data_IF_751361992488
#
_entry.id   IF_751361992488
#
_cell.length_a   1.000
_cell.length_b   1.000
_cell.length_c   1.000
_cell.angle_alpha   90.00
_cell.angle_beta   90.00
_cell.angle_gamma   90.00
#
_symmetry.space_group_name_H-M   'P 1'
#
loop_
_entity.id
_entity.type
_entity.pdbx_description
1 polymer ?
#
# COMPACT_ATOMS: atom_id res chain seq x y z
N UNK A 1 -3.65 -3.58 7.73
CA UNK A 1 -3.38 -3.11 6.81
C UNK A 1 -2.69 -1.88 6.16
N UNK A 2 -1.26 -1.73 5.29
CA UNK A 2 -0.75 -0.64 4.76
C UNK A 2 -0.74 -0.85 3.70
N UNK A 3 -0.79 0.76 3.01
CA UNK A 3 -0.77 0.57 1.74
C UNK A 3 0.43 -0.48 0.69
N UNK A 4 1.46 -0.20 1.16
CA UNK A 4 2.56 -0.97 1.00
C UNK A 4 2.39 -2.70 0.69
N UNK A 5 1.71 -2.75 1.66
CA UNK A 5 1.35 -3.95 2.22
C UNK A 5 -0.07 -4.67 0.71
N UNK A 6 -1.10 -3.75 0.65
CA UNK A 6 -1.84 -4.23 -0.59
C UNK A 6 -0.92 -3.85 -1.94
N UNK A 7 0.09 -3.06 -1.69
CA UNK A 7 0.47 -3.19 -3.47
C UNK A 7 1.45 -4.60 -3.31
N UNK A 8 2.16 -5.32 -2.45
CA UNK A 8 2.48 -6.02 -2.33
C UNK A 8 1.61 -7.49 -2.03
N UNK A 9 0.45 -7.53 -2.50
CA UNK A 9 -0.73 -8.74 -2.80
C UNK A 9 -0.86 -9.40 -1.14
N UNK A 10 -0.36 -8.70 -0.40
CA UNK A 10 -0.22 -9.52 1.01
C UNK A 10 -1.92 -8.64 1.62
N UNK A 11 -2.88 -8.19 0.61
CA UNK A 11 -3.90 -7.84 1.47
C UNK A 11 -5.23 -8.51 0.34
N UNK A 12 -5.77 -9.66 0.85
CA UNK A 12 -6.97 -10.04 0.06
C UNK A 12 -7.64 -9.12 -0.88
N UNK A 13 -7.50 -9.44 -2.30
CA UNK A 13 -7.90 -8.16 -3.15
C UNK A 13 -9.49 -8.21 -2.94
N UNK A 14 -10.06 -9.53 -1.76
CA UNK A 14 -11.59 -10.02 -1.26
C UNK A 14 -12.02 -8.54 -0.24
N UNK A 15 -11.08 -7.49 -0.51
CA UNK A 15 -11.11 -6.90 0.65
C UNK A 15 -11.51 -5.05 0.58
N UNK A 16 -11.35 -5.14 -0.74
CA UNK A 16 -11.53 -3.63 -1.21
C UNK A 16 -13.08 -3.76 -2.59
N UNK A 17 -13.57 -3.84 -1.89
CA UNK A 17 -15.14 -3.86 -2.83
C UNK A 17 -15.75 -2.41 -3.48
N UNK A 18 -15.02 -1.38 -3.38
CA UNK A 18 -15.27 -0.55 -4.05
C UNK A 18 -13.98 0.43 -4.45
N UNK A 19 -13.35 -0.11 -5.63
CA UNK A 19 -12.87 1.25 -6.69
C UNK A 19 -13.63 2.09 -7.20
N UNK A 20 -13.13 3.75 -6.42
CA UNK A 20 -13.68 5.04 -7.13
C UNK A 20 -12.64 5.20 -8.47
N UNK A 21 -13.06 5.50 -9.50
CA UNK A 21 -12.25 6.32 -10.50
C UNK A 21 -12.04 7.88 -10.20
N UNK A 22 -11.34 8.30 -9.79
CA UNK A 22 -11.79 10.17 -8.91
C UNK A 22 -11.07 11.19 -10.32
N UNK A 23 -10.84 10.51 -11.54
CA UNK A 23 -10.39 11.67 -12.83
C UNK A 23 -8.84 11.55 -12.80
N UNK A 24 -8.95 12.54 -13.36
CA UNK A 24 -7.33 12.78 -13.83
C UNK A 24 -6.93 14.44 -12.90
N UNK A 25 -5.99 14.46 -12.33
CA UNK A 25 -5.68 15.72 -12.21
C UNK A 25 -3.73 15.76 -12.55
N UNK A 26 -3.82 16.83 -13.19
CA UNK A 26 -2.39 17.22 -13.73
C UNK A 26 -1.71 16.16 -14.17
N UNK A 27 -2.39 15.41 -15.14
CA UNK A 27 -1.67 14.14 -15.92
C UNK A 27 -1.46 13.14 -14.57
N UNK A 28 -1.95 12.92 -13.75
CA UNK A 28 -2.04 11.80 -12.89
C UNK A 28 -4.07 10.99 -12.63
N UNK A 29 -3.90 10.21 -13.17
CA UNK A 29 -5.20 9.53 -13.03
C UNK A 29 -5.50 8.58 -11.39
N UNK A 30 -6.14 9.10 -11.05
CA UNK A 30 -6.55 8.32 -9.59
C UNK A 30 -7.87 7.64 -9.38
N UNK A 31 -7.28 6.73 -8.50
CA UNK A 31 -8.52 6.11 -8.00
C UNK A 31 -8.48 5.98 -6.25
N UNK A 32 -9.68 5.93 -6.12
CA UNK A 32 -9.53 5.39 -4.38
C UNK A 32 -10.37 3.86 -3.96
N UNK A 33 -9.47 3.70 -3.32
CA UNK A 33 -10.62 2.18 -2.59
C UNK A 33 -10.75 2.60 -1.44
N UNK A 34 -11.83 1.23 -0.60
CA UNK A 34 -12.34 1.61 0.50
C UNK A 34 -12.20 0.43 1.20
N UNK A 35 -12.11 0.41 2.29
CA UNK A 35 -12.53 -0.93 3.32
C UNK A 35 -13.53 -2.00 3.07
N UNK A 36 -13.79 -2.96 2.93
CA UNK A 36 -15.12 -3.85 3.35
C UNK A 36 -15.31 -4.02 4.92
N UNK A 37 -14.24 -4.11 5.44
CA UNK A 37 -14.18 -4.34 7.14
C UNK A 37 -14.52 -3.04 7.68
N UNK A 38 -15.21 -2.46 8.64
CA UNK A 38 -15.18 -1.11 9.52
C UNK A 38 -13.90 -1.45 10.37
N UNK A 39 -13.76 -2.40 10.84
CA UNK A 39 -12.48 -2.78 12.04
C UNK A 39 -11.03 -2.26 11.10
N UNK A 40 -11.02 -1.88 9.72
CA UNK A 40 -9.90 -1.94 8.79
C UNK A 40 -8.56 -0.44 9.27
N UNK A 41 -7.90 -0.98 8.71
CA UNK A 41 -6.57 0.00 9.51
C UNK A 41 -6.50 1.37 8.63
N UNK A 42 -7.21 1.31 7.82
CA UNK A 42 -7.59 2.81 6.91
C UNK A 42 -9.15 2.64 6.78
N UNK A 43 -9.43 4.45 6.45
CA UNK A 43 -10.44 4.68 6.00
C UNK A 43 -10.66 4.84 4.39
N UNK A 44 -9.42 5.14 3.35
CA UNK A 44 -9.75 5.38 2.11
C UNK A 44 -8.21 5.10 2.22
N UNK A 45 -7.69 5.10 0.44
CA UNK A 45 -6.34 4.87 0.08
C UNK A 45 -6.79 5.29 -1.50
N UNK A 46 -6.22 5.92 -1.78
CA UNK A 46 -5.98 6.32 -3.11
C UNK A 46 -4.25 6.13 -3.69
N UNK A 47 -4.38 5.74 -5.20
CA UNK A 47 -3.54 5.65 -6.11
C UNK A 47 -3.42 6.70 -7.23
N UNK A 48 -1.86 7.84 -7.42
CA UNK A 48 -2.26 7.78 -8.49
C UNK A 48 -1.27 7.72 -9.49
N UNK A 49 -1.40 7.26 -10.69
CA UNK A 49 -0.92 6.97 -11.77
C UNK A 49 -0.34 7.82 -12.66
N UNK A 50 0.58 8.21 -13.28
CA UNK A 50 1.09 8.93 -14.34
C UNK A 50 1.61 7.60 -15.63
N UNK A 51 0.32 7.31 -16.21
CA UNK A 51 0.39 6.53 -17.47
C UNK A 51 -0.17 4.87 -16.43
N UNK A 52 0.83 4.23 -17.31
CA UNK A 52 0.96 2.85 -16.12
C UNK A 52 1.58 2.78 -15.07
N UNK A 53 2.36 3.71 -14.14
CA UNK A 53 3.41 3.94 -13.20
C UNK A 53 2.56 4.59 -12.36
N UNK A 54 2.70 4.04 -11.29
CA UNK A 54 2.47 4.54 -10.09
C UNK A 54 3.27 5.58 -9.65
N UNK A 55 3.09 6.78 -9.07
CA UNK A 55 3.60 7.53 -8.41
C UNK A 55 3.01 8.85 -7.33
N UNK A 56 2.13 8.19 -6.63
CA UNK A 56 1.97 8.78 -5.45
C UNK A 56 0.57 7.83 -4.88
N UNK A 57 0.64 7.54 -3.60
CA UNK A 57 -0.40 6.96 -2.46
C UNK A 57 -0.42 7.74 -1.49
N UNK A 58 -2.00 7.97 -1.18
CA UNK A 58 -2.20 8.31 -0.04
C UNK A 58 -3.74 7.96 0.61
N UNK A 59 -2.92 7.37 2.47
CA UNK A 59 -4.16 6.74 2.70
C UNK A 59 -4.20 7.66 3.92
N UNK A 60 -5.52 7.81 4.02
CA UNK A 60 -6.76 7.96 5.32
C UNK A 60 -6.74 7.00 6.53
N UNK A 61 -6.60 7.57 7.62
CA UNK A 61 -6.87 6.16 8.87
C UNK A 61 -8.04 6.42 9.32
N UNK A 62 -9.13 5.66 10.31
CA UNK A 62 -9.56 6.07 11.05
C UNK A 62 -10.12 7.13 11.62
N UNK A 63 -8.59 7.22 12.09
CA UNK A 63 -8.16 8.49 13.20
C UNK A 63 -7.93 9.89 12.32
N UNK A 64 -8.39 10.05 11.20
CA UNK A 64 -8.10 10.84 10.10
C UNK A 64 -6.93 11.60 10.09
N UNK A 65 -5.81 10.21 9.86
CA UNK A 65 -4.31 10.63 10.14
C UNK A 65 -4.43 10.51 8.07
N UNK A 66 -3.48 11.13 7.84
CA UNK A 66 -3.30 11.50 6.38
C UNK A 66 -1.53 11.08 6.64
N UNK A 67 -1.61 9.47 5.49
CA UNK A 67 -0.34 9.38 5.31
C UNK A 67 0.09 9.56 3.88
N UNK A 68 1.33 10.11 3.21
CA UNK A 68 2.03 10.17 1.63
C UNK A 68 2.88 9.88 0.93
N UNK A 69 2.92 8.81 0.50
CA UNK A 69 4.09 8.24 -0.05
C UNK A 69 3.88 8.88 -1.62
N UNK A 70 4.90 9.65 -2.18
CA UNK A 70 5.68 9.69 -3.59
C UNK A 70 6.53 8.66 -4.16
N UNK A 71 6.48 8.21 -5.29
CA UNK A 71 7.69 7.25 -5.92
C UNK A 71 8.04 8.42 -6.54
N UNK A 72 9.59 7.81 -7.03
CA UNK A 72 10.58 8.29 -7.79
C UNK A 72 11.82 7.49 -8.31
N UNK A 73 11.81 7.07 -9.81
CA UNK A 73 12.26 6.38 -10.36
C UNK A 73 12.42 4.82 -10.37
N UNK A 74 10.64 5.09 -10.53
CA UNK A 74 9.81 3.48 -10.50
C UNK A 74 10.29 2.40 -11.96
N UNK A 75 10.50 1.01 -11.96
CA UNK A 75 11.23 0.81 -12.93
C UNK A 75 9.59 -0.72 -12.45
N UNK A 76 9.47 -1.31 -13.62
CA UNK A 76 8.27 -1.68 -13.55
C UNK A 76 8.14 -3.31 -13.96
N UNK A 77 8.11 -4.18 -13.94
CA UNK A 77 8.08 -5.82 -14.14
C UNK A 77 9.78 -5.85 -14.77
N UNK A 78 10.73 -5.65 -13.21
CA UNK A 78 11.76 -5.58 -12.95
C UNK A 78 12.16 -6.91 -12.72
N UNK A 79 12.66 -8.36 -13.08
CA UNK A 79 13.38 -9.61 -12.32
C UNK A 79 14.15 -8.96 -11.72
N UNK A 80 13.73 -9.43 -10.08
CA UNK A 80 14.04 -9.19 -8.69
C UNK A 80 14.95 -10.68 -8.08
N UNK A 81 15.83 -10.70 -8.18
CA UNK A 81 16.63 -11.93 -7.11
C UNK A 81 16.17 -12.10 -5.73
N UNK A 82 15.76 -13.78 -5.21
CA UNK A 82 15.04 -14.24 -3.98
C UNK A 82 15.59 -13.58 -2.93
N UNK A 83 17.06 -13.28 -2.74
CA UNK A 83 17.52 -13.09 -2.07
C UNK A 83 17.43 -11.41 -1.34
N UNK A 84 16.78 -10.70 -2.08
CA UNK A 84 16.02 -9.23 -1.57
C UNK A 84 15.20 -9.00 -0.90
N UNK A 85 14.01 -10.11 -0.24
CA UNK A 85 13.41 -10.56 0.30
C UNK A 85 13.54 -11.46 1.49
N UNK A 86 15.06 -11.69 1.69
CA UNK A 86 15.72 -12.14 3.12
C UNK A 86 16.18 -10.88 3.78
N UNK A 87 15.73 -11.95 5.55
CA UNK A 87 16.20 -10.37 6.27
C UNK A 87 17.38 -11.71 7.81
N UNK A 88 17.98 -10.76 7.37
CA UNK A 88 19.06 -11.81 8.69
C UNK A 88 19.58 -10.77 9.57
N UNK A 89 18.46 -11.07 10.99
CA UNK A 89 18.79 -10.34 12.16
C UNK A 89 20.27 -10.37 12.63
N UNK A 90 20.84 -9.34 13.43
CA UNK A 90 21.81 -9.56 13.98
C UNK A 90 21.59 -10.38 14.99
N UNK A 91 22.96 -10.54 15.82
CA UNK A 91 23.01 -11.15 16.71
C UNK A 91 22.33 -10.96 17.74
N UNK A 92 21.67 -10.73 19.20
CA UNK A 92 21.65 -9.92 20.22
C UNK A 92 19.84 -9.69 19.61
N UNK A 93 19.43 -9.77 18.82
CA UNK A 93 17.75 -8.52 18.04
C UNK A 93 17.10 -9.71 19.24
N UNK A 94 16.58 -8.79 19.84
CA UNK A 94 14.93 -8.86 20.34
C UNK A 94 14.20 -9.07 19.39
N UNK A 95 13.14 -10.13 19.42
CA UNK A 95 12.21 -10.76 18.79
C UNK A 95 10.87 -10.72 19.54
N UNK A 96 9.52 -10.05 19.26
CA UNK A 96 8.74 -9.60 19.77
C UNK A 96 7.93 -9.87 18.90
N UNK A 97 7.28 -10.81 19.56
CA UNK A 97 5.59 -11.31 18.45
C UNK A 97 4.16 -10.76 19.05
N UNK A 98 3.74 -10.50 17.96
CA UNK A 98 2.42 -10.06 18.48
C UNK A 98 1.06 -11.00 18.50
N UNK A 99 1.34 -11.70 20.09
CA UNK A 99 0.68 -12.98 20.24
C UNK A 99 -1.21 -12.71 19.90
N UNK A 100 -1.74 -13.20 19.56
CA UNK A 100 -3.27 -13.45 19.35
C UNK A 100 -3.47 -14.92 20.63
N UNK A 101 -3.51 -14.57 21.96
CA UNK A 101 -4.31 -15.53 22.58
C UNK A 101 -5.56 -15.89 21.98
#
# INVERSE_FOLDING_TARGET
>A
DTPAGLLAGNADPSLSDLGEVLGNQEGIDWISIFPKSPDAAFAQIQFGFELDTLRMVQMLDPLQQITRIRFWNVNVNLDMPVGKFSLTLPDGTDIIQEGNA
#
